data_IF_065989505870
#
_entry.id   IF_065989505870
#
_cell.length_a   1.000
_cell.length_b   1.000
_cell.length_c   1.000
_cell.angle_alpha   90.00
_cell.angle_beta   90.00
_cell.angle_gamma   90.00
#
_symmetry.space_group_name_H-M   'P 1'
#
loop_
_entity.id
_entity.type
_entity.pdbx_description
1 polymer ?
#
# COMPACT_ATOMS: atom_id res chain seq x y z
N UNK A 1 23.95 19.16 17.53
CA UNK A 1 22.86 19.35 16.87
C UNK A 1 21.82 18.55 16.43
N UNK A 2 20.57 17.89 15.98
CA UNK A 2 19.91 17.07 15.36
C UNK A 2 20.29 16.91 14.03
N UNK A 3 21.73 16.58 13.28
CA UNK A 3 21.67 15.95 12.06
C UNK A 3 20.23 14.52 11.43
N UNK A 4 19.53 14.30 12.36
CA UNK A 4 19.14 13.23 12.22
C UNK A 4 17.03 13.69 12.60
N UNK A 5 16.88 14.52 12.75
CA UNK A 5 15.31 15.22 12.47
C UNK A 5 14.82 15.63 11.40
N UNK A 6 15.67 15.77 10.10
CA UNK A 6 15.58 15.71 8.63
C UNK A 6 15.85 14.58 7.62
N UNK A 7 15.01 13.63 8.10
CA UNK A 7 14.73 12.93 6.74
C UNK A 7 13.67 13.15 6.32
N UNK A 8 13.50 14.50 5.76
CA UNK A 8 11.79 14.73 4.57
C UNK A 8 11.45 13.69 3.74
N UNK A 9 10.37 13.31 4.16
CA UNK A 9 9.16 13.03 2.82
C UNK A 9 9.40 12.39 1.08
N UNK A 10 10.96 12.27 1.25
CA UNK A 10 10.93 11.73 -0.19
C UNK A 10 10.65 10.36 -0.55
N UNK A 11 10.11 9.45 0.38
CA UNK A 11 10.02 8.02 0.68
C UNK A 11 9.04 8.00 -0.37
N UNK A 12 7.76 9.16 -0.48
CA UNK A 12 6.92 8.68 -1.27
C UNK A 12 6.57 8.38 -2.87
N UNK A 13 8.03 8.79 -3.76
CA UNK A 13 7.57 8.79 -5.17
C UNK A 13 9.03 8.22 -5.67
N UNK A 14 9.16 7.13 -5.52
CA UNK A 14 10.24 6.98 -6.85
C UNK A 14 9.62 5.11 -7.59
N UNK A 15 9.29 5.62 -8.93
CA UNK A 15 8.61 4.17 -9.47
C UNK A 15 10.10 4.07 -10.08
N UNK A 16 10.88 2.68 -10.23
CA UNK A 16 12.00 2.20 -10.93
C UNK A 16 11.95 2.07 -12.59
N UNK A 17 12.02 3.45 -12.95
CA UNK A 17 13.03 3.17 -14.37
C UNK A 17 12.94 4.42 -14.58
N UNK A 18 14.80 5.02 -14.18
CA UNK A 18 15.60 6.35 -14.94
C UNK A 18 17.21 5.96 -14.46
N UNK A 19 17.80 5.11 -14.97
CA UNK A 19 18.49 4.52 -14.71
C UNK A 19 19.15 3.92 -15.85
N UNK A 20 19.41 4.82 -16.97
CA UNK A 20 20.24 5.13 -17.86
C UNK A 20 20.28 6.63 -18.49
N UNK A 21 21.35 7.19 -19.04
CA UNK A 21 21.82 8.31 -19.77
C UNK A 21 21.61 9.03 -18.14
N UNK A 22 23.43 9.40 -17.90
CA UNK A 22 24.19 10.48 -18.04
C UNK A 22 25.49 10.05 -17.53
N UNK A 23 25.98 9.38 -18.66
CA UNK A 23 27.74 9.57 -18.56
C UNK A 23 27.71 9.74 -20.26
N UNK A 24 28.10 11.14 -20.45
CA UNK A 24 29.21 11.59 -21.93
C UNK A 24 29.09 13.01 -21.82
N UNK A 25 29.89 13.71 -21.96
CA UNK A 25 30.47 15.16 -22.54
C UNK A 25 30.57 15.39 -20.75
N UNK A 26 31.55 16.33 -21.29
CA UNK A 26 33.02 16.60 -22.23
C UNK A 26 34.59 16.58 -22.13
N UNK A 27 34.82 16.09 -23.60
CA UNK A 27 36.44 16.69 -23.95
C UNK A 27 36.56 17.31 -24.54
N UNK A 28 37.77 18.20 -24.86
CA UNK A 28 38.69 19.22 -26.10
C UNK A 28 37.94 20.52 -25.96
N UNK A 29 38.76 21.34 -26.06
CA UNK A 29 39.33 21.95 -26.97
C UNK A 29 40.53 23.17 -25.96
N UNK A 30 41.69 23.06 -26.83
CA UNK A 30 43.25 23.66 -26.85
C UNK A 30 42.83 25.23 -26.99
N UNK A 31 44.20 25.95 -26.31
CA UNK A 31 44.84 26.92 -26.94
C UNK A 31 45.65 28.28 -26.36
N UNK A 32 46.86 28.13 -25.69
CA UNK A 32 47.78 29.11 -26.20
C UNK A 32 47.48 30.62 -25.90
N UNK A 33 48.31 31.24 -24.71
CA UNK A 33 49.16 32.25 -24.68
C UNK A 33 49.88 32.79 -22.96
N UNK A 34 51.18 33.14 -23.59
CA UNK A 34 52.10 33.24 -22.60
C UNK A 34 52.13 35.09 -22.36
N UNK A 35 52.86 35.15 -21.10
CA UNK A 35 53.41 35.95 -20.27
C UNK A 35 52.61 37.44 -19.46
N UNK A 36 52.71 37.03 -18.45
CA UNK A 36 53.50 38.16 -17.55
C UNK A 36 53.67 38.14 -15.72
N UNK A 37 54.50 38.21 -15.26
CA UNK A 37 54.81 37.65 -13.97
C UNK A 37 54.42 38.77 -13.08
N UNK A 38 52.75 38.31 -12.40
CA UNK A 38 52.94 38.88 -11.19
C UNK A 38 52.64 38.30 -9.92
N UNK A 39 53.36 38.20 -8.73
CA UNK A 39 52.87 37.40 -7.61
C UNK A 39 51.33 37.63 -7.15
N UNK A 40 50.58 36.59 -7.68
CA UNK A 40 49.45 35.98 -7.41
C UNK A 40 49.72 35.41 -5.81
N UNK A 41 48.87 36.46 -4.94
CA UNK A 41 48.87 35.96 -3.97
C UNK A 41 48.11 34.52 -3.84
N UNK A 42 48.10 33.64 -3.72
CA UNK A 42 47.21 32.47 -3.69
C UNK A 42 46.81 32.34 -2.44
N UNK A 43 45.39 32.89 -2.74
CA UNK A 43 44.67 32.80 -1.42
C UNK A 43 44.14 31.33 -1.46
N UNK A 44 44.08 30.57 -0.27
CA UNK A 44 44.24 29.37 -0.16
C UNK A 44 42.80 29.49 -0.32
N UNK A 45 42.57 27.92 -1.50
CA UNK A 45 41.32 27.32 -2.09
C UNK A 45 41.52 25.94 -1.26
N UNK A 46 40.92 26.27 -0.14
CA UNK A 46 40.13 25.41 1.09
C UNK A 46 38.85 25.39 0.85
N UNK A 47 38.01 25.49 -0.26
CA UNK A 47 36.76 24.71 -0.56
C UNK A 47 36.66 23.89 -0.86
N UNK A 48 38.01 23.02 -1.65
CA UNK A 48 38.00 21.28 -2.15
C UNK A 48 37.81 20.44 -1.52
N UNK A 49 38.29 20.55 -0.22
CA UNK A 49 37.97 19.34 0.89
C UNK A 49 36.47 19.06 1.85
N UNK A 50 35.60 20.19 1.77
CA UNK A 50 34.20 20.46 2.57
C UNK A 50 33.62 19.82 1.10
N UNK A 51 33.63 20.10 0.08
CA UNK A 51 32.61 19.64 -1.21
C UNK A 51 32.95 18.00 -1.31
N UNK A 52 34.14 17.53 -1.53
CA UNK A 52 34.31 15.99 -1.25
C UNK A 52 33.28 15.36 -0.21
N UNK A 53 33.83 16.34 0.95
CA UNK A 53 33.37 15.34 2.07
C UNK A 53 31.83 15.73 1.97
N UNK A 54 31.49 16.50 2.11
CA UNK A 54 29.29 16.62 1.81
C UNK A 54 29.06 15.36 0.81
N UNK A 55 29.89 15.25 -0.58
CA UNK A 55 29.54 14.32 -1.53
C UNK A 55 29.42 12.89 -0.76
N UNK A 56 30.31 12.35 -0.32
CA UNK A 56 30.89 11.90 0.94
C UNK A 56 29.45 11.09 1.95
N UNK A 57 28.94 12.13 2.60
CA UNK A 57 28.06 12.05 3.65
C UNK A 57 26.75 12.00 2.42
N UNK A 58 26.80 12.22 1.24
CA UNK A 58 25.50 12.44 0.55
C UNK A 58 25.52 11.01 0.02
N UNK A 59 26.36 10.41 -0.48
CA UNK A 59 26.66 8.90 -0.46
C UNK A 59 26.41 7.99 0.17
N UNK A 60 26.82 8.22 1.85
CA UNK A 60 26.53 7.44 3.01
C UNK A 60 24.87 7.65 3.58
N UNK A 61 24.38 8.74 3.48
CA UNK A 61 22.75 8.94 3.57
C UNK A 61 22.06 8.06 2.69
N UNK A 62 22.84 7.92 1.35
CA UNK A 62 21.85 7.34 0.17
C UNK A 62 22.12 5.87 0.16
N UNK A 63 23.00 5.52 0.88
CA UNK A 63 23.10 3.89 1.02
C UNK A 63 22.45 3.30 2.27
N UNK A 64 22.59 4.50 3.59
CA UNK A 64 21.88 3.90 4.82
C UNK A 64 20.28 4.19 4.35
N UNK A 65 19.52 4.93 3.88
CA UNK A 65 17.99 4.85 3.04
C UNK A 65 18.05 3.55 2.06
N UNK A 66 18.71 3.27 1.98
CA UNK A 66 18.54 1.58 0.57
C UNK A 66 18.62 0.71 1.61
N UNK A 67 19.61 0.70 2.35
CA UNK A 67 19.35 -0.41 3.55
C UNK A 67 18.34 -0.26 4.25
N UNK A 68 17.79 0.90 4.92
CA UNK A 68 16.90 0.83 5.59
C UNK A 68 15.32 0.32 4.80
N UNK A 69 14.91 1.03 3.64
CA UNK A 69 14.11 0.64 2.71
C UNK A 69 14.10 -1.02 2.75
N UNK A 70 15.24 -1.20 2.32
CA UNK A 70 15.68 -3.23 1.93
C UNK A 70 14.80 -3.96 3.15
N UNK A 71 15.68 -3.29 4.34
CA UNK A 71 15.18 -3.91 6.02
C UNK A 71 13.47 -3.63 6.00
N UNK A 72 12.78 -3.18 6.01
CA UNK A 72 11.42 -2.68 6.03
C UNK A 72 10.89 -3.56 5.08
N UNK A 73 11.53 -3.29 4.35
CA UNK A 73 10.47 -4.42 2.90
C UNK A 73 10.70 -6.30 3.52
N UNK A 74 11.76 -6.51 4.10
CA UNK A 74 11.78 -7.71 4.54
C UNK A 74 11.07 -7.99 5.72
N UNK A 75 10.69 -7.41 6.55
CA UNK A 75 9.92 -6.94 7.57
C UNK A 75 8.42 -7.23 6.82
N UNK A 76 7.85 -6.43 6.39
CA UNK A 76 6.89 -6.49 5.81
C UNK A 76 6.34 -7.68 4.90
N UNK A 77 7.10 -8.38 4.50
CA UNK A 77 7.25 -9.59 3.61
C UNK A 77 6.83 -10.90 4.22
N UNK A 78 7.88 -10.83 5.61
CA UNK A 78 7.58 -11.35 6.48
C UNK A 78 5.92 -11.41 6.99
N UNK A 79 5.41 -10.54 7.57
CA UNK A 79 4.02 -10.68 8.14
C UNK A 79 3.46 -11.05 7.00
N UNK A 80 3.54 -10.18 5.83
CA UNK A 80 2.29 -10.57 4.33
C UNK A 80 2.46 -12.14 4.05
N UNK A 81 3.80 -12.93 4.03
CA UNK A 81 4.31 -14.49 3.61
C UNK A 81 2.68 -15.46 5.35
N UNK A 82 3.09 -14.41 6.53
CA UNK A 82 2.20 -15.27 7.35
C UNK A 82 0.40 -15.20 7.04
N UNK A 83 0.31 -14.28 6.42
CA UNK A 83 -0.74 -13.35 6.37
C UNK A 83 -1.65 -14.06 4.82
N UNK A 84 -0.57 -14.77 4.10
CA UNK A 84 -0.75 -15.19 2.29
C UNK A 84 -1.85 -16.16 2.55
N UNK A 85 -2.17 -16.97 3.42
CA UNK A 85 -3.27 -18.12 3.48
C UNK A 85 -4.64 -17.26 4.11
N UNK A 86 -4.56 -16.25 4.66
CA UNK A 86 -5.48 -15.48 5.17
C UNK A 86 -6.23 -15.04 3.94
N UNK A 87 -5.30 -14.27 2.91
CA UNK A 87 -5.48 -13.49 2.16
C UNK A 87 -6.01 -14.33 0.64
N UNK A 88 -5.79 -15.48 0.54
CA UNK A 88 -6.21 -16.52 -0.18
C UNK A 88 -8.31 -16.86 -0.05
N UNK A 89 -7.99 -16.89 1.19
CA UNK A 89 -9.39 -17.12 1.72
C UNK A 89 -10.49 -15.56 1.65
N UNK A 90 -9.87 -14.77 2.09
CA UNK A 90 -10.87 -13.35 1.66
C UNK A 90 -12.39 -13.51 0.46
N UNK A 91 -13.46 -13.26 0.69
CA UNK A 91 -14.30 -13.30 0.10
C UNK A 91 -14.90 -14.87 -0.40
N UNK A 92 -14.02 -15.85 0.24
CA UNK A 92 -14.14 -16.84 -0.47
C UNK A 92 -15.73 -17.56 0.23
N UNK A 93 -16.18 -18.64 -0.29
CA UNK A 93 -17.50 -19.14 0.07
C UNK A 93 -17.17 -19.83 2.15
N UNK A 94 -15.73 -19.99 2.12
CA UNK A 94 -15.89 -19.86 3.92
C UNK A 94 -15.49 -18.67 4.47
N UNK A 95 -15.61 -17.92 3.92
CA UNK A 95 -15.43 -16.37 4.71
C UNK A 95 -16.55 -16.11 4.76
N UNK A 96 -17.63 -16.06 3.77
CA UNK A 96 -19.37 -15.52 3.99
C UNK A 96 -19.61 -16.67 5.03
N UNK A 97 -19.57 -17.85 5.47
CA UNK A 97 -20.18 -18.78 5.89
C UNK A 97 -19.85 -18.46 7.30
N UNK A 98 -18.29 -18.89 8.11
CA UNK A 98 -18.16 -18.43 9.65
C UNK A 98 -16.85 -18.91 9.47
N UNK A 99 -15.94 -17.63 8.83
CA UNK A 99 -14.51 -17.43 9.32
C UNK A 99 -13.81 -16.34 10.11
N UNK A 100 -13.30 -17.10 10.78
CA UNK A 100 -12.06 -16.21 11.93
C UNK A 100 -11.03 -15.74 11.21
N UNK A 101 -11.12 -15.28 9.70
CA UNK A 101 -10.08 -15.33 8.85
C UNK A 101 -9.30 -14.01 9.48
N UNK A 102 -10.11 -12.84 9.72
CA UNK A 102 -9.58 -11.28 10.50
C UNK A 102 -9.36 -11.44 11.00
N UNK A 103 -10.04 -12.53 12.29
CA UNK A 103 -9.52 -12.40 13.31
C UNK A 103 -7.88 -12.72 13.78
N UNK A 104 -7.48 -13.79 12.83
CA UNK A 104 -6.31 -14.47 12.33
C UNK A 104 -5.64 -13.71 12.44
N UNK A 105 -6.03 -12.54 11.17
CA UNK A 105 -5.25 -11.34 10.82
C UNK A 105 -4.68 -10.34 11.45
N UNK A 106 -5.53 -9.93 12.66
CA UNK A 106 -5.67 -9.44 13.65
C UNK A 106 -4.66 -9.42 14.81
N UNK A 107 -4.81 -10.95 15.26
CA UNK A 107 -3.65 -11.32 16.00
C UNK A 107 -2.11 -11.31 15.75
N UNK A 108 -2.14 -11.84 14.56
CA UNK A 108 -0.65 -12.02 14.02
C UNK A 108 -0.12 -10.52 13.45
N UNK A 109 -0.98 -9.66 13.60
CA UNK A 109 -0.52 -7.78 13.61
C UNK A 109 -0.07 -7.39 15.13
N UNK A 110 -0.72 -8.01 15.89
CA UNK A 110 -1.06 -7.65 17.60
C UNK A 110 0.70 -8.36 17.66
N UNK A 111 0.67 -9.97 17.59
CA UNK A 111 2.23 -10.24 17.42
C UNK A 111 3.44 -9.97 17.05
N UNK A 112 3.13 -9.03 16.04
CA UNK A 112 4.36 -8.73 15.05
C UNK A 112 4.80 -7.16 15.89
N UNK A 113 3.58 -6.16 16.34
CA UNK A 113 3.96 -5.21 17.35
C UNK A 113 4.43 -5.53 18.55
N UNK A 114 4.60 -6.51 19.11
CA UNK A 114 5.11 -6.94 20.51
C UNK A 114 6.87 -7.11 20.42
N UNK A 115 6.93 -7.40 18.78
CA UNK A 115 8.69 -7.46 18.49
C UNK A 115 9.34 -6.36 17.88
N UNK A 116 7.99 -5.44 17.20
CA UNK A 116 8.41 -4.25 17.10
C UNK A 116 8.59 -2.83 17.60
N UNK A 117 8.58 -3.16 19.07
CA UNK A 117 8.46 -1.92 20.50
C UNK A 117 9.53 -1.13 19.93
N UNK A 118 10.68 -1.97 19.38
CA UNK A 118 12.34 -1.26 19.61
C UNK A 118 12.45 -0.40 18.46
N UNK A 119 11.67 -0.87 17.40
CA UNK A 119 11.89 -0.08 15.94
C UNK A 119 11.79 1.63 16.29
N UNK A 120 12.35 2.53 15.50
CA UNK A 120 12.18 3.48 15.65
C UNK A 120 10.80 4.15 14.90
N UNK A 121 10.06 5.29 15.78
CA UNK A 121 8.71 5.30 15.41
C UNK A 121 8.41 5.49 14.23
N UNK A 122 9.01 6.55 13.37
CA UNK A 122 8.78 6.47 11.75
C UNK A 122 8.65 5.54 11.18
N UNK A 123 10.03 4.58 11.17
CA UNK A 123 10.26 3.17 10.61
C UNK A 123 8.95 2.35 10.79
N UNK A 124 8.65 2.23 12.18
CA UNK A 124 7.79 1.25 13.36
C UNK A 124 5.63 1.69 12.11
N UNK A 125 5.57 3.50 12.10
CA UNK A 125 4.55 3.48 11.77
C UNK A 125 4.45 3.63 9.93
N UNK A 126 5.56 3.31 9.65
CA UNK A 126 5.56 3.21 8.36
C UNK A 126 5.07 1.80 7.31
N UNK A 127 5.88 0.58 8.52
CA UNK A 127 5.16 -0.55 8.71
C UNK A 127 4.09 -0.70 9.06
N UNK A 128 3.60 -0.28 9.42
CA UNK A 128 2.18 -0.79 9.97
C UNK A 128 1.01 0.03 9.14
N UNK A 129 1.59 0.76 8.26
CA UNK A 129 0.65 1.88 7.42
C UNK A 129 0.72 0.64 6.38
N UNK A 130 1.78 0.14 5.81
CA UNK A 130 2.13 -0.85 4.81
C UNK A 130 1.85 -2.24 5.21
N UNK A 131 1.58 -2.25 6.20
CA UNK A 131 0.20 -3.85 6.18
C UNK A 131 -1.03 -3.19 6.03
N UNK A 132 -1.57 -2.18 7.02
CA UNK A 132 -2.92 -1.63 6.97
C UNK A 132 -3.40 -1.26 4.70
N UNK A 133 -2.43 -0.88 4.44
CA UNK A 133 -2.20 -1.08 2.86
C UNK A 133 -2.63 -2.46 2.12
N UNK A 134 -1.70 -3.42 2.72
CA UNK A 134 -1.95 -4.67 1.93
C UNK A 134 -3.41 -4.88 2.08
N UNK A 135 -3.10 -5.20 3.19
CA UNK A 135 -4.76 -5.85 3.42
C UNK A 135 -6.01 -4.94 3.20
N UNK A 136 -5.97 -4.05 3.16
CA UNK A 136 -7.32 -3.32 2.49
C UNK A 136 -6.79 -3.63 0.85
N UNK A 137 -5.64 -3.51 0.23
CA UNK A 137 -5.68 -4.13 -1.18
C UNK A 137 -5.99 -5.66 -1.48
N UNK A 138 -5.71 -6.55 -0.74
CA UNK A 138 -6.10 -7.61 -0.66
C UNK A 138 -7.69 -7.78 -0.53
N UNK A 139 -8.55 -6.87 0.05
CA UNK A 139 -9.79 -7.56 0.07
C UNK A 139 -10.27 -6.95 -1.16
N UNK A 140 -9.48 -5.66 -2.47
CA UNK A 140 -9.89 -5.12 -3.08
C UNK A 140 -9.33 -5.87 -4.06
N UNK A 141 -8.41 -6.23 -4.33
CA UNK A 141 -8.13 -7.54 -5.05
C UNK A 141 -9.16 -9.15 -5.05
N UNK A 142 -9.76 -9.68 -4.00
CA UNK A 142 -10.27 -10.48 -3.62
C UNK A 142 -11.42 -10.15 -4.33
N UNK A 143 -12.09 -8.61 -4.24
CA UNK A 143 -13.32 -8.41 -4.77
C UNK A 143 -13.36 -8.19 -6.38
N UNK A 144 -12.58 -7.71 -6.78
CA UNK A 144 -11.99 -8.11 -8.69
C UNK A 144 -11.89 -9.16 -8.95
N UNK A 145 -11.12 -9.96 -8.31
CA UNK A 145 -10.88 -11.80 -8.84
C UNK A 145 -11.83 -12.71 -8.53
N UNK A 146 -12.34 -12.45 -7.55
CA UNK A 146 -13.67 -13.80 -7.17
C UNK A 146 -14.67 -12.97 -7.81
N UNK A 147 -15.55 -14.20 -8.84
CA UNK A 147 -17.13 -14.11 -9.28
C UNK A 147 -17.54 -14.38 -8.07
N UNK A 148 -17.98 -13.19 -7.53
CA UNK A 148 -19.35 -13.76 -6.40
C UNK A 148 -20.60 -13.51 -7.38
N UNK A 149 -21.41 -15.15 -7.24
CA UNK A 149 -22.98 -13.94 -7.74
C UNK A 149 -23.51 -14.27 -6.90
N UNK A 150 -24.34 -13.28 -6.78
CA UNK A 150 -25.02 -12.63 -5.62
C UNK A 150 -26.75 -12.50 -5.95
N UNK A 151 -27.08 -13.26 -6.91
CA UNK A 151 -28.61 -12.87 -7.25
C UNK A 151 -29.57 -12.93 -6.24
N UNK A 152 -29.23 -13.00 -4.99
CA UNK A 152 -30.70 -13.06 -4.01
C UNK A 152 -30.01 -11.72 -2.87
N UNK A 153 -30.98 -10.42 -2.82
CA UNK A 153 -30.58 -9.57 -1.65
C UNK A 153 -30.04 -10.12 -0.28
N UNK A 154 -30.45 -11.05 -0.01
CA UNK A 154 -30.15 -11.54 1.30
C UNK A 154 -28.45 -12.05 1.63
N UNK A 155 -28.32 -12.38 -0.04
CA UNK A 155 -27.12 -13.32 -0.05
C UNK A 155 -25.85 -11.56 0.01
N UNK A 156 -26.23 -10.70 -0.62
CA UNK A 156 -25.63 -9.67 -0.99
C UNK A 156 -25.45 -8.67 0.52
N UNK A 157 -26.31 -8.75 1.47
CA UNK A 157 -26.38 -8.31 2.79
C UNK A 157 -25.21 -9.00 3.49
N UNK A 158 -25.61 -10.89 3.34
CA UNK A 158 -24.25 -11.14 4.53
C UNK A 158 -22.94 -10.90 3.87
N UNK A 159 -22.89 -10.39 2.72
CA UNK A 159 -21.56 -10.69 1.97
C UNK A 159 -21.21 -9.34 2.82
N UNK A 160 -21.99 -8.24 2.44
CA UNK A 160 -21.63 -6.55 2.82
C UNK A 160 -21.58 -6.88 4.41
N UNK A 161 -22.11 -7.84 5.14
CA UNK A 161 -22.35 -7.47 6.69
C UNK A 161 -21.04 -8.16 7.09
N UNK A 162 -20.47 -9.23 6.41
CA UNK A 162 -19.12 -9.99 6.91
C UNK A 162 -18.20 -8.74 6.44
N UNK A 163 -18.04 -8.24 5.55
CA UNK A 163 -17.56 -6.95 4.88
C UNK A 163 -17.06 -5.52 5.84
N UNK A 164 -17.92 -5.34 6.95
CA UNK A 164 -18.28 -4.28 7.93
C UNK A 164 -17.82 -5.13 9.21
N UNK A 165 -18.36 -5.92 9.38
CA UNK A 165 -17.51 -6.58 10.63
C UNK A 165 -15.64 -6.74 10.37
N UNK A 166 -15.45 -7.35 9.47
CA UNK A 166 -13.37 -6.85 8.99
C UNK A 166 -13.29 -6.13 9.08
N UNK A 167 -14.26 -4.63 8.19
CA UNK A 167 -13.47 -3.68 8.65
C UNK A 167 -13.43 -3.08 10.40
N UNK A 168 -14.26 -3.48 11.30
CA UNK A 168 -14.37 -3.02 12.40
C UNK A 168 -13.67 -3.84 12.88
N UNK A 169 -13.30 -5.00 12.78
CA UNK A 169 -12.37 -5.60 13.67
C UNK A 169 -10.78 -4.41 13.25
N UNK A 170 -10.26 -4.78 11.94
CA UNK A 170 -9.54 -4.18 11.96
C UNK A 170 -9.08 -2.50 12.11
N UNK A 171 -10.17 -2.09 12.19
CA UNK A 171 -10.24 -0.35 13.00
C UNK A 171 -9.88 -0.77 14.03
N UNK A 172 -10.71 -1.71 14.95
CA UNK A 172 -9.81 -1.73 16.21
C UNK A 172 -9.02 -2.11 16.73
N UNK A 173 -8.14 -3.02 15.82
CA UNK A 173 -6.97 -3.34 16.04
C UNK A 173 -5.93 -2.11 15.70
N UNK A 174 -5.81 -1.53 14.33
CA UNK A 174 -5.13 -0.43 13.80
C UNK A 174 -5.02 0.66 15.02
N UNK A 175 -6.24 1.04 15.08
CA UNK A 175 -6.52 2.46 15.85
C UNK A 175 -5.52 2.75 17.00
N UNK A 176 -5.55 1.80 17.65
CA UNK A 176 -4.80 2.12 19.04
C UNK A 176 -3.50 2.07 19.05
N UNK A 177 -2.68 0.75 17.45
CA UNK A 177 -1.27 0.60 17.25
C UNK A 177 -0.99 2.00 17.12
N UNK A 178 -1.93 2.80 16.36
CA UNK A 178 -1.15 4.72 15.37
C UNK A 178 -1.49 5.15 16.89
N UNK A 179 -2.49 5.02 17.37
CA UNK A 179 -2.47 5.90 18.99
C UNK A 179 -0.95 6.29 19.65
N UNK A 180 -1.00 4.71 20.15
CA UNK A 180 0.62 4.76 20.77
C UNK A 180 1.67 4.74 20.52
N UNK A 181 1.73 4.88 18.58
CA UNK A 181 2.74 5.74 17.96
C UNK A 181 2.55 7.39 17.90
N UNK A 182 1.74 8.04 18.77
CA UNK A 182 1.05 9.22 18.19
C UNK A 182 1.41 9.70 16.75
N UNK A 183 0.46 8.48 16.45
CA UNK A 183 0.05 9.06 14.72
C UNK A 183 -0.96 9.36 14.49
N UNK A 184 -1.39 10.75 14.03
CA UNK A 184 -2.23 11.28 13.61
C UNK A 184 -2.74 11.10 11.65
N UNK A 185 -3.50 9.86 11.90
CA UNK A 185 -3.45 9.45 9.97
C UNK A 185 -4.20 10.72 9.56
N UNK A 186 -3.60 11.64 8.87
CA UNK A 186 -4.35 13.14 8.27
C UNK A 186 -4.95 12.46 6.96
N UNK A 187 -4.77 11.05 6.65
CA UNK A 187 -5.79 10.31 5.41
C UNK A 187 -7.26 10.07 5.98
N UNK A 188 -7.61 9.81 4.87
CA UNK A 188 -8.87 8.89 5.19
C UNK A 188 -8.84 8.03 5.68
N UNK A 189 -9.49 7.71 6.22
CA UNK A 189 -9.32 5.84 6.62
C UNK A 189 -9.73 4.70 5.49
N UNK A 190 -8.53 4.15 5.48
CA UNK A 190 -7.85 3.45 4.66
C UNK A 190 -9.28 1.98 3.93
N UNK A 191 -9.65 2.14 5.08
CA UNK A 191 -10.66 1.36 5.31
C UNK A 191 -12.35 1.57 5.00
N UNK A 192 -12.44 2.80 4.89
CA UNK A 192 -13.87 3.51 4.19
C UNK A 192 -14.17 2.72 2.36
N UNK A 193 -12.90 3.08 1.77
CA UNK A 193 -12.87 2.20 0.72
C UNK A 193 -13.94 0.80 0.10
N UNK A 194 -13.51 0.29 1.21
CA UNK A 194 -14.57 -1.24 1.44
C UNK A 194 -15.81 -1.26 2.13
N UNK A 195 -15.90 0.06 3.09
CA UNK A 195 -17.15 0.40 3.71
C UNK A 195 -17.97 0.46 2.04
N UNK A 196 -17.55 1.56 1.71
CA UNK A 196 -18.53 2.28 0.32
C UNK A 196 -18.77 1.21 -0.55
N UNK A 197 -17.90 -0.05 -0.50
CA UNK A 197 -18.20 -1.17 -1.46
C UNK A 197 -19.18 -2.40 -0.86
N UNK A 198 -19.44 -2.56 0.27
CA UNK A 198 -20.23 -3.19 1.06
C UNK A 198 -21.96 -2.17 1.18
N UNK A 199 -21.29 -0.97 1.28
CA UNK A 199 -22.94 -0.02 0.66
C UNK A 199 -22.93 -0.60 -0.46
N UNK A 200 -22.66 0.05 -1.53
CA UNK A 200 -22.48 -0.37 -2.89
C UNK A 200 -23.10 -2.01 -3.07
N UNK A 201 -23.11 -2.59 -2.37
CA UNK A 201 -23.46 -4.40 -2.81
C UNK A 201 -24.80 -4.32 -1.82
N UNK A 202 -25.23 -3.64 -1.36
CA UNK A 202 -25.84 -3.63 -0.77
C UNK A 202 -28.02 -2.76 -1.23
N UNK A 203 -26.98 -2.11 -2.07
CA UNK A 203 -28.00 -0.98 -2.96
C UNK A 203 -29.15 -1.71 -3.37
N UNK A 204 -30.66 -1.79 -2.53
CA UNK A 204 -31.48 -2.53 -3.21
C UNK A 204 -32.00 -2.30 -4.35
N UNK A 205 -32.45 -0.45 -4.77
CA UNK A 205 -32.94 -0.14 -6.03
C UNK A 205 -31.61 -0.30 -7.28
N UNK A 206 -32.37 -0.95 -8.35
CA UNK A 206 -31.21 -1.18 -9.45
C UNK A 206 -31.34 0.13 -10.64
N UNK A 207 -32.15 1.23 -10.08
CA UNK A 207 -32.60 2.95 -11.36
C UNK A 207 -31.61 3.49 -10.30
N UNK A 208 -30.69 2.98 -9.17
CA UNK A 208 -30.00 4.27 -8.25
C UNK A 208 -28.50 3.52 -8.74
N UNK A 209 -27.99 2.49 -9.31
CA UNK A 209 -26.78 1.86 -9.80
C UNK A 209 -26.14 3.33 -10.75
N UNK A 210 -26.23 3.53 -11.22
CA UNK A 210 -25.89 4.57 -12.46
C UNK A 210 -25.37 5.65 -11.20
N UNK A 211 -26.10 6.45 -10.24
CA UNK A 211 -25.89 7.53 -9.27
C UNK A 211 -24.57 6.80 -8.57
N UNK A 212 -25.00 5.50 -7.97
CA UNK A 212 -23.97 4.73 -7.00
C UNK A 212 -22.21 4.53 -7.68
N UNK A 213 -22.54 4.58 -8.88
CA UNK A 213 -21.28 4.22 -9.23
C UNK A 213 -20.53 5.31 -9.11
N UNK A 214 -21.67 6.50 -9.57
CA UNK A 214 -20.85 7.71 -10.36
C UNK A 214 -20.40 8.62 -8.82
N UNK A 215 -21.01 8.14 -7.87
CA UNK A 215 -20.56 8.65 -6.18
C UNK A 215 -19.47 7.78 -5.82
N UNK A 216 -19.22 6.53 -6.29
CA UNK A 216 -18.23 5.82 -5.78
C UNK A 216 -16.86 6.30 -7.00
N UNK A 217 -16.69 6.67 -8.41
CA UNK A 217 -15.86 7.45 -8.39
C UNK A 217 -15.50 8.69 -8.49
N UNK A 218 -16.61 9.20 -7.75
CA UNK A 218 -16.10 10.58 -7.27
C UNK A 218 -15.18 10.57 -6.04
N UNK A 219 -15.42 9.58 -5.61
CA UNK A 219 -14.95 9.42 -4.09
C UNK A 219 -13.45 8.35 -4.10
N UNK A 220 -13.33 8.01 -5.23
CA UNK A 220 -12.26 7.39 -5.27
C UNK A 220 -12.02 7.34 -7.09
N UNK A 221 -11.65 8.35 -7.52
CA UNK A 221 -11.16 8.08 -9.11
C UNK A 221 -9.82 7.10 -9.85
N UNK A 222 -9.15 6.83 -8.41
CA UNK A 222 -8.27 5.98 -9.20
C UNK A 222 -9.08 4.06 -9.13
N UNK A 223 -10.17 4.10 -8.91
CA UNK A 223 -10.82 2.76 -9.40
C UNK A 223 -11.08 2.57 -10.69
N UNK A 224 -10.06 1.49 -11.45
CA UNK A 224 -10.18 1.62 -13.33
C UNK A 224 -11.66 0.59 -13.46
N UNK A 225 -11.72 1.01 -14.82
CA UNK A 225 -13.27 0.49 -15.10
C UNK A 225 -13.68 -1.22 -14.90
N UNK A 226 -12.32 -1.56 -15.15
CA UNK A 226 -12.56 -3.16 -14.73
C UNK A 226 -12.77 -3.35 -13.11
N UNK A 227 -12.20 -2.63 -12.39
CA UNK A 227 -12.85 -3.02 -10.60
C UNK A 227 -14.12 -2.99 -10.79
N UNK A 228 -14.79 -1.79 -11.25
CA UNK A 228 -16.29 -1.46 -11.28
C UNK A 228 -17.46 -2.19 -11.93
N UNK A 229 -16.74 -2.38 -13.50
CA UNK A 229 -17.41 -3.73 -13.52
C UNK A 229 -17.66 -4.54 -12.75
N UNK A 230 -16.70 -5.26 -12.49
CA UNK A 230 -16.26 -6.38 -11.21
C UNK A 230 -17.23 -6.39 -10.49
N UNK A 231 -17.55 -5.63 -9.62
CA UNK A 231 -17.82 -4.91 -8.28
C UNK A 231 -19.70 -4.93 -9.19
N UNK A 232 -20.21 -4.27 -10.20
CA UNK A 232 -21.11 -4.31 -10.20
C UNK A 232 -21.60 -5.74 -10.40
N UNK A 233 -20.76 -6.57 -11.53
CA UNK A 233 -21.75 -7.82 -12.08
C UNK A 233 -21.71 -8.74 -10.63
N UNK A 234 -21.25 -8.38 -9.67
CA UNK A 234 -21.53 -8.91 -8.07
C UNK A 234 -22.94 -9.35 -7.72
N UNK A 235 -23.54 -8.08 -7.80
CA UNK A 235 -24.96 -8.17 -7.61
C UNK A 235 -25.72 -9.26 -8.21
N UNK A 236 -25.50 -9.20 -9.49
CA UNK A 236 -26.31 -10.47 -10.27
C UNK A 236 -27.47 -10.10 -10.25
N UNK A 237 -28.23 -9.34 -10.46
CA UNK A 237 -29.23 -8.50 -10.60
C UNK A 237 -29.50 -7.90 -12.02
N UNK A 238 -28.35 -7.75 -12.17
CA UNK A 238 -28.30 -6.98 -13.87
C UNK A 238 -27.29 -7.52 -14.51
N UNK A 239 -27.52 -7.25 -15.61
CA UNK A 239 -26.62 -8.62 -16.78
C UNK A 239 -25.49 -8.01 -17.08
N UNK A 240 -24.12 -8.73 -17.41
CA UNK A 240 -22.99 -8.29 -17.65
C UNK A 240 -23.20 -7.48 -18.41
N UNK A 241 -23.89 -7.34 -19.91
CA UNK A 241 -23.91 -6.32 -20.37
C UNK A 241 -24.50 -4.68 -19.79
N UNK A 242 -25.52 -5.06 -19.09
CA UNK A 242 -25.98 -3.68 -18.42
C UNK A 242 -24.96 -3.27 -17.36
N UNK A 243 -23.89 -4.44 -17.10
CA UNK A 243 -23.04 -3.65 -15.58
C UNK A 243 -22.27 -2.92 -16.78
N UNK A 244 -21.57 -3.70 -17.60
CA UNK A 244 -20.72 -2.78 -18.44
C UNK A 244 -20.99 -1.77 -18.88
N UNK A 245 -22.54 -1.34 -19.92
CA UNK A 245 -23.34 -0.32 -20.12
C UNK A 245 -22.99 1.57 -18.87
N UNK A 246 -23.12 0.60 -17.86
CA UNK A 246 -23.33 1.62 -16.48
C UNK A 246 -22.39 1.73 -16.64
N UNK A 247 -21.47 1.45 -16.33
CA UNK A 247 -20.01 1.61 -15.88
C UNK A 247 -18.90 2.19 -16.95
N UNK A 248 -19.35 2.22 -18.27
CA UNK A 248 -18.75 3.03 -19.55
C UNK A 248 -19.53 4.55 -19.24
N UNK A 249 -20.76 4.26 -19.36
CA UNK A 249 -21.29 5.66 -19.10
C UNK A 249 -21.07 6.51 -17.81
N UNK A 250 -21.09 6.19 -16.74
CA UNK A 250 -20.71 6.64 -15.52
C UNK A 250 -19.11 6.90 -16.18
N UNK A 251 -18.04 6.44 -16.68
CA UNK A 251 -16.61 6.75 -16.84
C UNK A 251 -16.54 7.79 -17.67
N UNK A 252 -17.44 7.88 -19.19
CA UNK A 252 -17.57 9.35 -19.61
C UNK A 252 -18.06 10.30 -19.42
N UNK A 253 -19.23 10.32 -18.13
CA UNK A 253 -19.77 11.27 -17.62
C UNK A 253 -18.63 11.90 -16.11
N UNK A 254 -17.97 11.35 -15.60
CA UNK A 254 -16.59 11.88 -14.45
C UNK A 254 -15.68 12.26 -15.15
N UNK A 255 -15.21 13.05 -15.05
CA UNK A 255 -13.88 14.11 -15.48
C UNK A 255 -13.03 13.60 -14.88
N UNK A 256 -11.73 13.55 -15.05
CA UNK A 256 -10.82 12.95 -14.23
C UNK A 256 -10.10 14.58 -13.22
N UNK A 257 -10.52 13.80 -11.59
CA UNK A 257 -10.55 14.56 -10.47
C UNK A 257 -9.07 14.46 -9.93
N UNK A 258 -8.76 15.28 -9.22
CA UNK A 258 -7.66 15.72 -8.16
C UNK A 258 -7.62 14.36 -7.18
N UNK A 259 -6.64 13.37 -7.88
CA UNK A 259 -6.22 12.34 -7.27
C UNK A 259 -5.45 11.79 -6.11
N UNK A 260 -5.95 11.56 -5.02
CA UNK A 260 -5.37 11.10 -3.64
C UNK A 260 -4.33 10.36 -3.58
N UNK A 261 -3.00 10.44 -3.55
CA UNK A 261 -1.66 9.87 -3.38
C UNK A 261 -1.63 8.89 -2.80
N UNK A 262 -2.84 8.50 -1.28
CA UNK A 262 -2.81 7.96 -0.38
C UNK A 262 -3.86 6.73 -1.17
N UNK A 263 -4.50 6.81 -2.11
CA UNK A 263 -5.81 6.76 -2.80
C UNK A 263 -5.12 5.63 -4.00
N UNK A 264 -4.41 6.21 -4.77
CA UNK A 264 -3.42 5.90 -5.89
C UNK A 264 -2.47 5.09 -5.39
N UNK A 265 -1.87 4.73 -4.54
CA UNK A 265 -0.81 3.92 -3.75
C UNK A 265 -1.91 2.93 -3.70
N UNK A 266 -2.98 2.79 -2.45
CA UNK A 266 -3.93 1.92 -2.65
C UNK A 266 -4.06 1.20 -3.70
N UNK A 267 -4.66 1.87 -5.11
CA UNK A 267 -4.87 0.95 -6.10
C UNK A 267 -3.82 0.36 -6.95
N UNK A 268 -2.69 0.72 -6.90
CA UNK A 268 -1.71 0.51 -7.26
C UNK A 268 -0.98 -0.65 -7.21
N UNK A 269 -1.30 -0.23 -5.50
CA UNK A 269 -1.27 -2.58 -4.82
C UNK A 269 -2.40 -3.39 -5.03
N UNK A 270 -3.74 -2.58 -4.95
CA UNK A 270 -4.69 -3.80 -5.57
C UNK A 270 -4.69 -3.95 -7.49
N UNK A 271 -3.61 -4.83 -7.47
CA UNK A 271 -4.13 -4.65 -8.99
C UNK A 271 -4.48 -5.98 -9.83
N UNK A 272 -5.90 -5.99 -9.19
CA UNK A 272 -6.94 -7.11 -9.22
C UNK A 272 -6.23 -8.61 -10.21
N UNK A 273 -5.11 -8.86 -10.13
CA UNK A 273 -4.68 -10.31 -10.53
C UNK A 273 -3.90 -10.43 -9.39
N UNK A 274 -4.11 -12.01 -9.23
CA UNK A 274 -3.43 -12.76 -7.97
C UNK A 274 -3.18 -13.69 -8.97
N UNK A 275 -1.61 -13.09 -9.11
CA UNK A 275 -0.32 -13.50 -9.96
C UNK A 275 -0.29 -15.19 -9.10
N UNK A 276 -0.68 -16.31 -8.83
CA UNK A 276 0.07 -17.57 -8.06
C UNK A 276 1.25 -17.24 -7.96
N UNK A 277 1.90 -16.41 -6.71
CA UNK A 277 3.14 -16.66 -6.45
C UNK A 277 3.32 -18.18 -6.21
N UNK A 278 3.71 -18.93 -7.15
CA UNK A 278 4.71 -20.33 -6.35
C UNK A 278 5.83 -19.42 -6.10
N UNK A 279 5.73 -19.40 -4.75
CA UNK A 279 6.95 -19.62 -3.68
C UNK A 279 8.24 -20.31 -3.98
N UNK A 280 8.96 -19.60 -4.66
CA UNK A 280 10.44 -20.09 -4.98
C UNK A 280 10.73 -20.19 -3.57
N UNK A 281 11.22 -21.28 -2.89
CA UNK A 281 11.18 -21.71 -1.59
C UNK A 281 12.55 -21.93 -1.48
N UNK A 282 13.08 -20.87 -1.61
CA UNK A 282 14.62 -20.02 -1.84
C UNK A 282 14.58 -20.07 0.00
N UNK A 283 15.92 -20.96 0.22
CA UNK A 283 16.05 -21.28 1.64
C UNK A 283 16.27 -20.37 2.83
N UNK A 284 16.01 -19.52 3.29
CA UNK A 284 15.84 -18.08 4.33
C UNK A 284 15.34 -19.00 5.33
N UNK A 285 16.40 -19.68 6.50
CA UNK A 285 16.17 -19.93 7.83
C UNK A 285 15.10 -19.58 8.80
N UNK A 286 14.10 -20.37 8.44
CA UNK A 286 12.98 -19.83 9.57
C UNK A 286 13.31 -19.93 10.99
N UNK A 287 13.34 -18.66 11.53
CA UNK A 287 13.41 -18.35 13.09
C UNK A 287 12.11 -19.26 13.62
N UNK A 288 12.70 -20.52 13.88
CA UNK A 288 10.93 -20.88 14.50
C UNK A 288 11.02 -20.53 15.74
N UNK A 289 9.64 -19.45 16.04
CA UNK A 289 8.80 -19.18 17.17
C UNK A 289 8.56 -20.18 17.94
N UNK A 290 8.68 -20.90 18.96
CA UNK A 290 7.98 -21.89 19.90
C UNK A 290 6.67 -21.04 19.88
N UNK A 291 5.41 -20.73 20.10
CA UNK A 291 4.02 -20.79 20.48
C UNK A 291 3.94 -21.22 21.53
N UNK A 292 4.45 -20.40 22.36
CA UNK A 292 3.78 -21.43 24.01
C UNK A 292 2.15 -21.24 23.96
N UNK A 293 1.35 -22.36 23.58
CA UNK A 293 0.09 -22.88 23.99
C UNK A 293 0.05 -22.69 25.35
N UNK A 294 -0.36 -22.21 26.36
CA UNK A 294 -0.58 -22.19 27.74
C UNK A 294 -2.16 -23.22 27.41
N UNK A 295 -2.01 -24.63 27.47
CA UNK A 295 -3.28 -25.11 28.12
C UNK A 295 -3.30 -25.00 29.37
N UNK A 296 -4.37 -24.03 29.98
CA UNK A 296 -4.67 -24.29 31.08
C UNK A 296 -5.67 -25.26 31.54
N UNK A 297 -5.01 -26.51 32.18
CA UNK A 297 -5.64 -27.22 32.95
C UNK A 297 -6.07 -27.12 34.67
N UNK A 298 -7.44 -27.52 34.71
CA UNK A 298 -8.34 -27.80 35.71
C UNK A 298 -8.68 -26.60 36.02
#
# INVERSE_FOLDING_TARGET
MNALRDIPTTLANIAPSSLENIIDEFNENEGDHLNDESEIEIELEDEEPLEAAWECVEILKRHFSNMLRMVMSMLCDEICNDLYNCFEQLLSKQWIKDSNIVGTVCETIKDYENDYKRLRRDVHVEILRYIEFKITAEYLNAIASRKLTCTEYRKRCAIAECLQNDIEALNKTFNPLFAQLNYVNKAENLTNVLHSVAEFITLRDKGMLLLEIASLLRKYPEMTQEFLFTLTDIRDDVTSSESRALTEDCMKMIGKKESDPVLKRLFQMAKGERKTTQVIKGVVPRIRRRVKVSITNQ
#
